data_IF_928918499954
#
_entry.id   IF_928918499954
#
_cell.length_a   1.000
_cell.length_b   1.000
_cell.length_c   1.000
_cell.angle_alpha   90.00
_cell.angle_beta   90.00
_cell.angle_gamma   90.00
#
_symmetry.space_group_name_H-M   'P 1'
#
loop_
_entity.id
_entity.type
_entity.pdbx_description
1 polymer ?
#
# COMPACT_ATOMS: atom_id res chain seq x y z
N UNK A 1 -12.27 3.85 -48.52
CA UNK A 1 -12.28 4.79 -48.03
C UNK A 1 -12.55 4.73 -46.25
N UNK A 2 -12.90 3.56 -46.05
CA UNK A 2 -12.93 3.33 -44.24
C UNK A 2 -12.01 3.18 -43.57
N UNK A 3 -10.77 2.21 -44.12
CA UNK A 3 -10.03 1.76 -43.71
C UNK A 3 -9.01 2.55 -43.03
N UNK A 4 -8.35 3.54 -44.04
CA UNK A 4 -7.43 4.23 -43.58
C UNK A 4 -7.79 5.47 -41.79
N UNK A 5 -9.39 5.81 -41.93
CA UNK A 5 -10.05 6.39 -40.94
C UNK A 5 -9.39 5.77 -39.55
N UNK A 6 -10.24 4.25 -39.72
CA UNK A 6 -9.96 3.37 -38.41
C UNK A 6 -8.44 3.15 -38.40
N UNK A 7 -6.93 3.23 -39.25
CA UNK A 7 -6.21 3.03 -38.41
C UNK A 7 -5.59 4.04 -37.57
N UNK A 8 -5.68 5.06 -38.43
CA UNK A 8 -5.44 6.83 -37.86
C UNK A 8 -6.17 6.46 -36.49
N UNK A 9 -7.44 6.61 -36.04
CA UNK A 9 -8.15 6.06 -35.06
C UNK A 9 -7.71 5.44 -33.97
N UNK A 10 -6.95 3.91 -34.71
CA UNK A 10 -6.26 3.24 -33.47
C UNK A 10 -4.93 3.70 -33.26
N UNK A 11 -4.25 4.36 -34.15
CA UNK A 11 -3.08 4.66 -33.40
C UNK A 11 -3.28 5.81 -32.86
N UNK A 12 -4.44 6.65 -32.91
CA UNK A 12 -4.60 8.12 -32.18
C UNK A 12 -4.89 7.47 -30.26
N UNK A 13 -5.65 6.47 -30.35
CA UNK A 13 -6.30 5.78 -29.48
C UNK A 13 -4.71 5.37 -28.44
N UNK A 14 -4.16 4.70 -29.22
CA UNK A 14 -2.88 4.00 -28.62
C UNK A 14 -1.83 5.07 -28.15
N UNK A 15 -1.59 6.28 -28.38
CA UNK A 15 -0.81 7.44 -28.39
C UNK A 15 -1.98 8.10 -27.26
N UNK A 16 -2.90 8.36 -26.90
CA UNK A 16 -3.57 8.52 -26.31
C UNK A 16 -3.74 7.78 -24.77
N UNK A 17 -3.50 6.56 -25.02
CA UNK A 17 -3.33 5.52 -24.09
C UNK A 17 -2.10 6.24 -23.39
N UNK A 18 -0.90 5.71 -24.07
CA UNK A 18 0.19 6.35 -23.08
C UNK A 18 0.60 7.14 -22.68
N UNK A 19 0.03 8.27 -22.89
CA UNK A 19 -0.13 9.63 -22.46
C UNK A 19 -1.29 10.20 -20.89
N UNK A 20 -2.39 9.25 -20.92
CA UNK A 20 -2.77 9.50 -19.83
C UNK A 20 -2.64 8.66 -18.62
N UNK A 21 -1.87 7.08 -19.17
CA UNK A 21 -1.74 6.51 -18.21
C UNK A 21 -0.32 6.30 -17.47
N UNK A 22 0.64 7.63 -17.63
CA UNK A 22 1.67 8.10 -17.05
C UNK A 22 1.64 7.78 -15.37
N UNK A 23 1.84 6.64 -14.85
CA UNK A 23 1.87 7.12 -13.15
C UNK A 23 1.95 8.06 -12.92
N UNK A 24 1.75 8.90 -12.12
CA UNK A 24 1.72 10.03 -10.94
C UNK A 24 3.37 9.50 -10.63
N UNK A 25 3.98 10.10 -10.60
CA UNK A 25 5.40 9.61 -9.20
C UNK A 25 5.12 10.15 -8.31
N UNK A 26 5.03 9.12 -6.91
CA UNK A 26 4.48 9.54 -5.94
C UNK A 26 5.17 10.55 -5.70
N UNK A 27 5.01 11.73 -5.01
CA UNK A 27 5.69 12.50 -4.46
C UNK A 27 6.26 11.78 -2.96
N UNK A 28 7.43 12.61 -2.93
CA UNK A 28 8.35 12.03 -1.42
C UNK A 28 8.25 12.36 -0.62
N UNK A 29 7.01 11.78 0.34
CA UNK A 29 6.96 12.25 1.55
C UNK A 29 7.89 12.36 2.58
N UNK A 30 8.22 13.65 2.99
CA UNK A 30 8.71 13.62 4.62
C UNK A 30 8.88 12.89 5.46
N UNK A 31 7.40 12.78 6.03
CA UNK A 31 6.63 12.33 7.07
C UNK A 31 5.80 11.36 6.56
N UNK A 32 5.82 10.18 6.91
CA UNK A 32 4.85 9.15 6.82
C UNK A 32 3.29 9.28 7.51
N UNK A 33 2.21 9.01 7.18
CA UNK A 33 1.21 9.80 7.36
C UNK A 33 1.22 8.54 8.89
N UNK A 34 1.13 7.66 8.89
CA UNK A 34 1.00 6.62 10.21
C UNK A 34 2.07 7.76 11.36
N UNK A 35 2.77 8.50 11.00
CA UNK A 35 3.75 9.40 11.94
C UNK A 35 3.32 10.31 12.42
N UNK A 36 2.82 10.68 11.40
CA UNK A 36 1.66 12.41 12.02
C UNK A 36 0.62 11.74 13.07
N UNK A 37 -0.40 10.44 12.62
CA UNK A 37 -1.13 10.05 13.34
C UNK A 37 -1.14 9.09 14.63
N UNK A 38 0.99 9.02 14.69
CA UNK A 38 1.08 7.92 15.88
C UNK A 38 0.43 8.30 17.61
N UNK A 39 0.27 9.41 17.87
CA UNK A 39 -0.34 10.00 19.03
C UNK A 39 -1.31 9.66 18.98
N UNK A 40 -2.66 9.60 18.07
CA UNK A 40 -4.14 9.57 17.79
C UNK A 40 -4.35 8.26 18.09
N UNK A 41 -3.79 7.60 17.32
CA UNK A 41 -3.87 6.35 17.61
C UNK A 41 -2.90 4.99 18.66
N UNK A 42 -4.31 4.56 19.19
CA UNK A 42 -4.17 3.03 20.08
C UNK A 42 -2.74 2.17 19.05
N UNK A 43 -2.01 1.67 19.79
CA UNK A 43 -0.69 0.99 19.08
C UNK A 43 -1.71 -0.28 18.44
N UNK A 44 -2.61 -0.88 18.79
CA UNK A 44 -3.09 -2.11 17.86
C UNK A 44 -3.61 -1.10 16.86
N UNK A 45 -4.39 -0.33 16.78
CA UNK A 45 -4.85 0.20 15.34
C UNK A 45 -3.86 0.73 14.33
N UNK A 46 -2.97 1.09 14.97
CA UNK A 46 -1.78 1.20 14.04
C UNK A 46 -0.98 0.65 13.22
N UNK A 47 -0.94 -0.81 14.35
CA UNK A 47 -0.27 -1.82 13.73
C UNK A 47 -1.31 -2.84 12.76
N UNK A 48 -2.62 -2.14 12.41
CA UNK A 48 -2.99 -3.06 11.84
C UNK A 48 -3.13 -2.30 10.43
N UNK A 49 -2.88 -1.17 10.79
CA UNK A 49 -3.05 -0.40 9.24
C UNK A 49 -1.92 -0.05 8.63
N UNK A 50 -0.75 -0.35 9.50
CA UNK A 50 0.95 -0.33 8.91
C UNK A 50 0.79 -1.94 8.32
N UNK A 51 0.41 -3.08 8.77
CA UNK A 51 0.32 -4.30 8.09
C UNK A 51 -0.64 -4.61 6.64
N UNK A 52 -1.96 -2.96 6.40
CA UNK A 52 -2.34 -3.61 5.68
C UNK A 52 -1.31 -2.15 4.48
N UNK A 53 -1.42 -1.20 4.84
CA UNK A 53 -0.70 -0.08 3.86
C UNK A 53 0.76 0.38 3.48
N UNK A 54 1.11 -0.60 4.32
CA UNK A 54 2.52 -0.39 4.97
C UNK A 54 3.49 -1.49 5.63
N UNK A 55 4.12 -2.57 4.99
CA UNK A 55 4.49 -3.76 5.62
C UNK A 55 6.19 -3.88 5.70
N UNK A 56 6.41 -2.93 5.27
CA UNK A 56 7.93 -2.45 5.83
C UNK A 56 8.10 -2.01 7.01
N UNK A 57 7.44 -0.68 7.19
CA UNK A 57 7.06 -0.18 8.34
C UNK A 57 6.40 -0.78 9.51
N UNK A 58 5.69 -1.92 9.42
CA UNK A 58 4.82 -2.82 9.93
C UNK A 58 6.63 -3.64 10.68
N UNK A 59 7.27 -4.23 9.63
CA UNK A 59 8.53 -4.81 10.45
C UNK A 59 9.72 -3.99 11.07
N UNK A 60 9.60 -2.80 10.45
CA UNK A 60 10.65 -1.75 11.06
C UNK A 60 9.67 -1.31 12.49
N UNK A 61 8.95 -1.19 13.11
CA UNK A 61 8.39 -0.59 14.03
C UNK A 61 7.76 -1.83 14.82
N UNK A 62 7.69 -3.21 14.63
CA UNK A 62 8.21 -4.59 15.46
C UNK A 62 9.59 -5.06 15.35
N UNK A 63 9.97 -4.64 15.00
CA UNK A 63 11.07 -4.99 14.32
C UNK A 63 11.42 -6.57 13.99
N UNK A 64 10.01 -6.86 13.23
CA UNK A 64 9.77 -8.19 13.22
C UNK A 64 8.64 -8.65 11.79
N UNK A 65 9.06 -10.12 10.73
CA UNK A 65 7.48 -9.99 10.26
C UNK A 65 6.45 -10.17 10.75
N UNK A 66 4.96 -9.72 9.72
CA UNK A 66 4.06 -9.76 9.91
C UNK A 66 3.39 -11.99 10.23
N UNK A 67 3.84 -12.31 9.54
CA UNK A 67 4.20 -13.60 9.76
C UNK A 67 4.73 -14.41 11.20
N UNK A 68 5.81 -13.44 11.61
CA UNK A 68 6.08 -14.28 12.91
C UNK A 68 5.26 -13.42 14.02
N UNK A 69 4.72 -12.25 13.72
CA UNK A 69 3.95 -11.26 14.68
C UNK A 69 2.63 -12.31 15.34
N UNK A 70 2.06 -12.80 14.19
CA UNK A 70 1.10 -14.21 13.73
C UNK A 70 1.02 -15.43 14.55
N UNK A 71 2.36 -15.58 14.34
CA UNK A 71 2.55 -17.11 15.04
C UNK A 71 2.75 -16.81 16.64
N UNK A 72 3.56 -15.51 16.64
CA UNK A 72 3.51 -15.61 18.72
C UNK A 72 2.07 -15.36 19.12
N UNK A 73 1.41 -14.69 18.42
CA UNK A 73 -0.13 -14.14 18.89
C UNK A 73 -1.18 -15.06 18.92
N UNK A 74 -0.73 -16.05 18.06
CA UNK A 74 -1.06 -17.79 18.06
C UNK A 74 -0.91 -18.58 19.11
N UNK A 75 0.59 -18.54 19.58
CA UNK A 75 0.48 -18.75 20.79
C UNK A 75 0.94 -18.31 22.19
N UNK A 76 0.38 -17.37 22.19
CA UNK A 76 0.49 -16.34 23.56
C UNK A 76 -1.63 -16.27 23.69
N UNK A 77 -2.12 -16.29 22.70
CA UNK A 77 -3.67 -15.89 22.63
C UNK A 77 -3.94 -17.18 23.49
N UNK A 78 -4.22 -18.31 24.13
CA UNK A 78 -4.95 -19.40 24.36
C UNK A 78 -4.14 -19.03 26.13
N UNK A 79 -3.00 -18.13 26.15
CA UNK A 79 -2.62 -17.75 27.86
C UNK A 79 -3.57 -16.15 27.72
N UNK A 80 -4.04 -15.46 27.04
CA UNK A 80 -4.85 -14.23 27.02
C UNK A 80 -6.43 -14.50 27.44
N UNK A 81 -6.72 -15.17 26.64
CA UNK A 81 -8.28 -15.74 27.17
C UNK A 81 -8.15 -16.41 28.24
N UNK A 82 -8.89 -15.40 29.21
CA UNK A 82 -8.90 -16.17 30.50
C UNK A 82 -10.77 -17.10 30.44
#
# INVERSE_FOLDING_TARGET
MCTRKQEIAIALSFIASEYLFKPKRRHRMWLKKWLLEKEKYSDIRLLKDLACDEPDDFKNYLRMEISTFNELLKMVTPYLQK
#
